data_IF_631288482599
#
_entry.id   IF_631288482599
#
_cell.length_a   1.000
_cell.length_b   1.000
_cell.length_c   1.000
_cell.angle_alpha   90.00
_cell.angle_beta   90.00
_cell.angle_gamma   90.00
#
_symmetry.space_group_name_H-M   'P 1'
#
loop_
_entity.id
_entity.type
_entity.pdbx_description
1 polymer ?
#
# COMPACT_ATOMS: atom_id res chain seq x y z
N UNK A 1 -37.96 -19.05 12.43
CA UNK A 1 -37.26 -18.61 13.04
C UNK A 1 -35.86 -19.58 12.83
N UNK A 2 -35.23 -18.75 12.08
CA UNK A 2 -33.58 -19.73 11.03
C UNK A 2 -32.50 -18.45 12.06
N UNK A 3 -32.00 -19.77 12.94
CA UNK A 3 -31.09 -19.03 13.77
C UNK A 3 -29.64 -18.76 12.35
N UNK A 4 -29.55 -17.26 12.31
CA UNK A 4 -28.22 -16.74 12.34
C UNK A 4 -27.22 -16.95 12.61
N UNK A 5 -26.38 -17.49 12.20
CA UNK A 5 -24.50 -17.83 12.27
C UNK A 5 -23.86 -16.83 11.95
N UNK A 6 -23.79 -15.82 12.94
CA UNK A 6 -22.81 -14.90 13.50
C UNK A 6 -21.16 -15.54 13.44
N UNK A 7 -20.73 -15.50 12.57
CA UNK A 7 -18.95 -15.92 12.41
C UNK A 7 -18.48 -14.84 13.28
N UNK A 8 -17.38 -14.93 14.55
CA UNK A 8 -16.31 -14.06 15.06
C UNK A 8 -15.56 -13.27 13.78
N UNK A 9 -15.95 -12.07 13.61
CA UNK A 9 -15.11 -11.24 13.02
C UNK A 9 -14.00 -10.70 14.61
N UNK A 10 -12.89 -11.18 14.98
CA UNK A 10 -12.04 -10.41 15.66
C UNK A 10 -10.72 -9.95 14.93
N UNK A 11 -11.06 -8.95 14.45
CA UNK A 11 -9.58 -8.24 14.37
C UNK A 11 -8.81 -7.56 15.98
N UNK A 12 -7.83 -8.45 16.19
CA UNK A 12 -7.10 -8.05 17.28
C UNK A 12 -6.29 -7.16 16.93
N UNK A 13 -5.43 -6.21 16.67
CA UNK A 13 -4.53 -5.11 16.69
C UNK A 13 -3.44 -5.90 17.88
N UNK A 14 -2.41 -6.30 16.95
CA UNK A 14 -1.52 -6.64 18.48
C UNK A 14 -0.64 -5.63 18.06
N UNK A 15 -0.69 -4.38 19.18
CA UNK A 15 0.75 -3.47 19.32
C UNK A 15 1.98 -4.07 19.26
N UNK A 16 3.00 -4.24 18.56
CA UNK A 16 4.51 -4.19 18.99
C UNK A 16 4.89 -3.11 19.77
N UNK A 17 5.25 -3.14 20.77
CA UNK A 17 6.05 -2.23 21.09
C UNK A 17 7.45 -2.46 21.51
N UNK A 18 8.10 -2.11 20.20
CA UNK A 18 9.97 -2.51 20.07
C UNK A 18 10.54 -1.34 20.71
N UNK A 19 10.80 -0.61 21.81
CA UNK A 19 10.97 0.59 22.13
C UNK A 19 11.83 -0.26 23.42
N UNK A 20 12.19 -1.42 23.80
CA UNK A 20 12.70 -2.69 24.99
C UNK A 20 13.84 -2.46 24.28
N UNK A 21 14.29 -2.82 23.55
CA UNK A 21 15.74 -3.12 23.10
C UNK A 21 17.33 -2.47 22.87
N UNK A 22 16.46 -1.31 23.04
CA UNK A 22 18.43 -0.17 22.87
C UNK A 22 17.92 0.83 24.23
N UNK A 23 18.09 0.03 25.25
CA UNK A 23 18.54 1.41 26.44
C UNK A 23 20.37 0.45 26.34
N UNK A 24 21.29 1.59 26.32
CA UNK A 24 22.38 0.93 26.22
C UNK A 24 23.35 2.02 25.42
N UNK A 25 23.81 3.25 25.19
CA UNK A 25 24.89 3.99 24.78
C UNK A 25 25.41 5.17 25.59
N UNK A 26 26.61 5.69 25.55
CA UNK A 26 26.88 6.12 26.87
C UNK A 26 27.07 7.92 25.89
N UNK A 27 27.21 8.83 27.38
CA UNK A 27 27.43 10.12 26.96
C UNK A 27 28.42 10.89 25.78
N UNK A 28 28.08 11.90 25.13
CA UNK A 28 28.40 12.73 24.20
C UNK A 28 29.78 13.52 25.21
N UNK A 29 30.89 13.68 23.92
CA UNK A 29 31.65 14.69 24.48
C UNK A 29 31.33 15.77 23.69
N UNK A 30 31.23 17.06 24.60
CA UNK A 30 31.20 18.28 23.94
C UNK A 30 31.76 19.41 23.10
N UNK A 31 30.84 19.57 22.49
CA UNK A 31 31.69 20.67 21.25
C UNK A 31 31.92 22.01 22.01
N UNK A 32 33.44 21.88 21.34
CA UNK A 32 33.82 23.55 21.00
C UNK A 32 33.25 24.80 20.33
N UNK A 33 33.06 26.03 21.17
CA UNK A 33 32.28 26.72 20.43
C UNK A 33 33.50 27.47 19.91
N UNK A 34 32.92 27.26 18.16
CA UNK A 34 34.16 28.70 17.34
C UNK A 34 33.24 29.61 16.59
N UNK A 35 33.15 30.52 17.06
CA UNK A 35 33.07 31.78 16.97
C UNK A 35 32.79 32.33 15.20
N UNK A 36 31.87 33.46 14.74
CA UNK A 36 31.83 33.67 13.36
C UNK A 36 33.00 34.66 12.88
N UNK A 37 33.20 34.61 11.58
CA UNK A 37 33.70 35.48 10.93
C UNK A 37 33.20 35.56 9.25
N UNK A 38 32.83 37.09 9.25
CA UNK A 38 32.52 37.53 7.77
C UNK A 38 32.06 37.28 6.44
N UNK A 39 30.81 37.27 6.17
CA UNK A 39 30.41 36.68 4.94
C UNK A 39 31.08 38.16 3.79
N UNK A 40 30.86 37.62 2.14
CA UNK A 40 31.31 37.98 1.06
C UNK A 40 29.59 38.37 0.51
N UNK A 41 29.55 39.02 -0.76
CA UNK A 41 28.11 40.00 -0.82
C UNK A 41 27.44 39.41 -2.14
N UNK A 42 26.35 40.22 -1.74
CA UNK A 42 25.03 39.64 -2.50
C UNK A 42 25.32 39.91 -3.92
N UNK A 43 25.00 39.11 -5.17
CA UNK A 43 24.88 39.05 -6.07
C UNK A 43 23.42 39.11 -6.82
N UNK A 44 22.92 40.21 -7.33
CA UNK A 44 21.60 40.14 -7.80
C UNK A 44 21.53 39.41 -9.34
N UNK A 45 20.44 38.46 -9.08
CA UNK A 45 20.37 38.17 -10.50
C UNK A 45 18.79 38.46 -10.94
N UNK A 46 18.59 39.00 -11.87
CA UNK A 46 17.30 39.37 -12.67
C UNK A 46 16.24 37.69 -12.77
N UNK A 47 15.12 37.75 -12.48
CA UNK A 47 14.17 36.91 -12.83
C UNK A 47 13.70 36.83 -14.47
N UNK A 48 13.44 35.98 -15.00
CA UNK A 48 12.90 35.45 -15.94
C UNK A 48 12.14 34.39 -16.18
N UNK A 49 10.75 34.27 -16.21
CA UNK A 49 10.37 33.04 -16.76
C UNK A 49 10.31 32.11 -17.98
N UNK A 50 10.99 30.95 -18.12
CA UNK A 50 10.90 29.87 -19.39
C UNK A 50 10.37 28.92 -18.95
N UNK A 51 9.22 28.77 -19.15
CA UNK A 51 8.31 27.42 -19.07
C UNK A 51 8.86 26.49 -20.44
N UNK A 52 9.63 25.60 -20.25
CA UNK A 52 9.95 23.94 -21.11
C UNK A 52 10.07 23.24 -20.30
N UNK A 53 8.65 22.33 -20.36
CA UNK A 53 9.03 20.57 -20.31
C UNK A 53 9.31 19.90 -21.35
N UNK A 54 10.68 19.72 -20.91
CA UNK A 54 11.40 18.97 -21.45
C UNK A 54 11.09 17.50 -21.20
N UNK A 55 11.02 16.98 -22.32
CA UNK A 55 10.99 15.40 -22.69
C UNK A 55 12.31 14.73 -22.19
N UNK A 56 12.35 14.16 -21.34
CA UNK A 56 13.67 13.21 -21.27
C UNK A 56 13.62 12.42 -22.64
N UNK A 57 14.02 11.90 -22.95
CA UNK A 57 14.47 10.99 -24.34
C UNK A 57 16.01 10.69 -23.17
N UNK A 58 15.42 9.38 -22.55
CA UNK A 58 16.68 8.70 -21.70
C UNK A 58 17.36 7.54 -22.99
N UNK A 59 18.98 7.85 -22.93
CA UNK A 59 19.92 7.26 -23.71
C UNK A 59 20.13 5.98 -23.17
N UNK A 60 19.90 4.88 -23.94
CA UNK A 60 20.38 3.74 -23.13
C UNK A 60 22.49 3.45 -23.69
N UNK A 61 22.66 3.83 -22.41
CA UNK A 61 24.23 3.74 -22.38
C UNK A 61 24.36 2.50 -21.84
N UNK A 62 24.72 1.25 -22.18
CA UNK A 62 25.14 -0.29 -21.36
C UNK A 62 26.40 -0.24 -21.05
N UNK A 63 26.31 -0.20 -19.08
CA UNK A 63 26.36 -0.86 -18.74
C UNK A 63 26.32 -2.16 -18.13
N UNK A 64 26.73 -3.50 -18.57
CA UNK A 64 26.84 -4.51 -18.74
C UNK A 64 26.01 -5.34 -16.90
N UNK A 65 24.47 -5.05 -17.23
CA UNK A 65 23.66 -5.87 -16.04
C UNK A 65 23.96 -7.17 -15.91
N UNK A 66 24.73 -7.14 -14.15
CA UNK A 66 24.94 -8.86 -13.75
C UNK A 66 23.35 -8.91 -13.94
N UNK A 67 22.57 -9.52 -14.40
CA UNK A 67 20.89 -9.93 -14.17
C UNK A 67 21.18 -10.84 -13.23
N UNK A 68 21.13 -10.53 -11.86
CA UNK A 68 20.11 -11.42 -11.02
C UNK A 68 19.00 -11.19 -10.90
N UNK A 69 18.49 -12.28 -11.68
CA UNK A 69 16.94 -12.08 -12.23
C UNK A 69 16.44 -12.30 -10.70
N UNK A 70 15.49 -11.88 -10.23
CA UNK A 70 14.31 -11.94 -8.82
C UNK A 70 13.86 -13.17 -9.48
N UNK A 71 14.06 -14.62 -9.62
CA UNK A 71 13.90 -15.89 -9.73
C UNK A 71 12.62 -15.95 -9.36
N UNK A 72 11.06 -15.47 -9.88
CA UNK A 72 9.96 -15.80 -9.77
C UNK A 72 9.93 -17.16 -9.56
N UNK A 73 9.85 -18.28 -9.00
CA UNK A 73 9.35 -20.06 -9.29
C UNK A 73 8.34 -20.41 -9.05
N UNK A 74 7.60 -20.11 -10.51
CA UNK A 74 6.85 -20.68 -11.08
C UNK A 74 6.55 -21.79 -11.28
N UNK A 75 5.65 -22.73 -10.44
CA UNK A 75 6.10 -24.10 -10.22
C UNK A 75 5.56 -24.43 -11.18
N UNK A 76 5.72 -25.81 -12.09
CA UNK A 76 5.50 -26.66 -13.28
C UNK A 76 4.07 -26.96 -12.64
N UNK A 77 3.53 -26.65 -14.07
CA UNK A 77 1.43 -26.96 -14.06
C UNK A 77 1.28 -28.33 -13.73
N UNK A 78 0.47 -28.36 -13.16
CA UNK A 78 0.21 -29.78 -12.88
C UNK A 78 -1.11 -30.14 -14.19
N UNK A 79 -0.91 -30.86 -14.75
CA UNK A 79 -1.80 -30.97 -16.04
C UNK A 79 -3.27 -31.02 -15.68
N UNK A 80 -3.96 -30.56 -16.52
CA UNK A 80 -5.46 -30.03 -16.28
C UNK A 80 -5.88 -31.49 -15.81
N UNK A 81 -5.55 -32.58 -15.85
CA UNK A 81 -6.36 -34.36 -15.46
C UNK A 81 -5.89 -34.75 -14.37
N UNK A 82 -4.92 -33.86 -13.28
CA UNK A 82 -4.55 -34.14 -12.33
C UNK A 82 -5.02 -33.33 -10.72
N UNK A 83 -5.47 -32.57 -11.32
CA UNK A 83 -5.90 -31.75 -9.71
C UNK A 83 -7.09 -32.21 -9.16
N UNK A 84 -6.71 -33.38 -8.23
CA UNK A 84 -7.52 -33.09 -7.34
C UNK A 84 -7.46 -32.42 -6.13
N UNK A 85 -8.06 -31.30 -6.52
CA UNK A 85 -8.41 -30.36 -5.32
C UNK A 85 -8.08 -30.28 -4.46
N UNK A 86 -8.78 -31.25 -3.75
CA UNK A 86 -8.10 -31.40 -2.29
C UNK A 86 -6.55 -31.35 -2.14
N UNK A 87 -5.66 -32.08 -2.90
CA UNK A 87 -4.37 -32.00 -2.68
C UNK A 87 -3.69 -30.85 -2.91
N UNK A 88 -3.46 -30.22 -4.13
CA UNK A 88 -3.43 -29.09 -4.85
C UNK A 88 -3.44 -27.86 -3.82
N UNK A 89 -4.47 -27.48 -3.09
CA UNK A 89 -4.54 -26.55 -2.06
C UNK A 89 -3.87 -27.19 -0.60
N UNK A 90 -3.71 -28.01 -0.23
CA UNK A 90 -2.70 -28.53 0.72
C UNK A 90 -0.91 -28.42 0.11
N UNK A 91 -1.07 -28.91 -1.24
CA UNK A 91 0.40 -28.56 -1.18
C UNK A 91 0.99 -27.38 -1.31
N UNK A 92 -0.13 -26.27 -1.44
CA UNK A 92 0.14 -24.94 -1.67
C UNK A 92 0.71 -24.71 -0.08
N UNK A 93 -0.09 -24.95 0.62
CA UNK A 93 -0.22 -24.59 1.81
C UNK A 93 1.74 -25.28 2.53
N UNK A 94 1.95 -26.69 2.31
CA UNK A 94 2.90 -27.13 2.73
C UNK A 94 4.08 -26.33 2.34
N UNK A 95 3.95 -25.49 0.89
CA UNK A 95 4.92 -25.20 0.50
C UNK A 95 5.52 -23.64 0.99
N UNK A 96 3.75 -22.92 1.33
CA UNK A 96 4.41 -22.03 2.12
C UNK A 96 4.89 -22.15 3.57
N UNK A 97 4.66 -23.05 4.27
CA UNK A 97 5.00 -23.57 5.37
C UNK A 97 6.41 -24.28 5.58
N UNK A 98 6.79 -24.22 3.99
CA UNK A 98 8.31 -25.16 3.92
C UNK A 98 9.31 -23.96 3.71
N UNK A 99 9.15 -23.12 3.53
CA UNK A 99 9.43 -21.87 2.95
C UNK A 99 9.80 -20.84 4.56
N UNK A 100 9.92 -21.23 5.26
CA UNK A 100 10.09 -20.16 6.82
C UNK A 100 11.71 -19.60 6.43
N UNK A 101 12.70 -19.93 5.99
CA UNK A 101 13.78 -19.74 5.30
C UNK A 101 15.02 -19.16 3.79
N UNK A 102 13.43 -19.27 2.81
CA UNK A 102 14.04 -18.79 1.62
C UNK A 102 13.91 -17.49 1.07
N UNK A 103 15.64 -17.15 0.35
CA UNK A 103 15.30 -15.61 -0.07
C UNK A 103 13.81 -15.45 -0.44
N UNK A 104 12.66 -15.65 -1.65
CA UNK A 104 12.29 -15.58 -2.33
C UNK A 104 10.89 -14.46 -1.40
N UNK A 105 10.98 -13.36 -2.07
CA UNK A 105 10.07 -12.30 -1.03
C UNK A 105 8.08 -12.19 -1.60
N UNK A 106 8.13 -13.26 -3.05
CA UNK A 106 7.28 -13.56 -3.33
C UNK A 106 6.88 -15.18 -3.95
N UNK A 107 6.07 -15.14 -3.94
CA UNK A 107 5.58 -16.77 -4.64
C UNK A 107 4.10 -16.69 -5.31
N UNK A 108 3.89 -17.04 -6.89
CA UNK A 108 2.55 -17.10 -7.15
C UNK A 108 2.42 -18.49 -7.67
N UNK A 109 1.20 -18.45 -7.76
CA UNK A 109 -0.02 -19.85 -7.97
C UNK A 109 -0.71 -19.55 -8.81
N UNK A 110 -0.98 -20.28 -10.08
CA UNK A 110 -1.99 -19.89 -11.00
C UNK A 110 -2.89 -21.31 -11.22
N UNK A 111 -4.42 -20.95 -11.25
CA UNK A 111 -5.40 -22.17 -11.12
C UNK A 111 -5.83 -22.02 -9.87
N UNK A 112 -5.65 -20.85 -8.99
CA UNK A 112 -6.23 -20.89 -7.45
C UNK A 112 -7.80 -20.24 -7.53
N UNK A 113 -8.90 -21.76 -7.12
CA UNK A 113 -10.17 -21.03 -7.03
C UNK A 113 -10.31 -20.45 -6.04
N UNK A 114 -11.62 -19.73 -5.85
CA UNK A 114 -11.21 -18.37 -4.52
C UNK A 114 -11.92 -19.65 -3.50
N UNK A 115 -12.55 -20.75 -3.50
CA UNK A 115 -12.44 -21.77 -2.73
C UNK A 115 -11.01 -22.43 -1.93
N UNK A 116 -10.39 -22.40 -2.51
CA UNK A 116 -8.73 -22.93 -2.30
C UNK A 116 -8.33 -21.95 -2.10
N UNK A 117 -8.02 -20.25 -2.20
CA UNK A 117 -7.98 -18.97 -1.52
C UNK A 117 -8.42 -19.36 -0.15
N UNK A 118 -9.64 -19.37 0.00
CA UNK A 118 -10.35 -19.56 1.25
C UNK A 118 -9.66 -20.37 2.43
N UNK A 119 -9.38 -21.93 1.70
CA UNK A 119 -8.98 -22.94 2.93
C UNK A 119 -7.68 -22.78 2.76
N UNK A 120 -6.73 -22.23 2.01
CA UNK A 120 -5.60 -21.59 2.06
C UNK A 120 -5.24 -20.74 3.19
N UNK A 121 -5.93 -19.87 2.86
CA UNK A 121 -5.92 -18.11 4.12
C UNK A 121 -6.38 -19.00 5.36
N UNK A 122 -7.31 -19.94 5.76
CA UNK A 122 -7.77 -20.63 6.69
C UNK A 122 -7.04 -21.43 7.40
N UNK A 123 -6.10 -22.20 6.56
CA UNK A 123 -5.27 -23.12 6.97
C UNK A 123 -3.78 -22.61 7.56
N UNK A 124 -4.11 -20.95 6.93
CA UNK A 124 -2.10 -20.56 7.29
C UNK A 124 -2.40 -19.28 8.37
N UNK A 125 -3.95 -19.09 8.52
CA UNK A 125 -4.24 -18.02 9.73
C UNK A 125 -3.71 -18.25 10.61
N UNK A 126 -3.45 -19.49 11.06
CA UNK A 126 -2.70 -19.55 12.30
C UNK A 126 -1.59 -19.70 12.66
N UNK A 127 -0.81 -19.56 11.35
CA UNK A 127 0.71 -19.50 11.61
C UNK A 127 1.07 -18.01 11.58
N UNK A 128 1.89 -17.88 12.72
CA UNK A 128 2.32 -16.69 13.13
C UNK A 128 2.48 -16.05 11.56
N UNK A 129 1.54 -14.70 11.87
CA UNK A 129 1.32 -13.66 10.46
C UNK A 129 2.42 -13.21 9.73
N UNK A 130 2.64 -14.43 9.04
CA UNK A 130 3.89 -14.09 8.31
C UNK A 130 3.92 -13.67 6.67
N UNK A 131 2.85 -14.11 6.31
CA UNK A 131 2.57 -13.90 4.93
C UNK A 131 1.12 -13.18 4.92
N UNK A 132 1.39 -12.39 3.93
CA UNK A 132 0.61 -11.69 2.80
C UNK A 132 0.11 -12.29 2.21
N UNK A 133 -1.95 -12.50 1.77
CA UNK A 133 -2.24 -13.63 0.46
C UNK A 133 -2.93 -12.24 -0.04
N UNK A 134 -2.40 -12.19 -1.64
CA UNK A 134 -2.92 -11.73 -2.53
C UNK A 134 -3.62 -12.44 -3.63
N UNK A 135 -4.73 -12.36 -4.06
CA UNK A 135 -5.89 -13.39 -4.74
C UNK A 135 -6.64 -12.63 -5.72
N UNK A 136 -6.28 -13.00 -6.61
CA UNK A 136 -6.84 -12.25 -8.13
C UNK A 136 -7.81 -12.82 -8.50
N UNK A 137 -9.03 -13.05 -8.72
CA UNK A 137 -9.92 -13.31 -9.29
C UNK A 137 -10.18 -13.53 -10.77
N UNK A 138 -9.82 -12.73 -11.75
CA UNK A 138 -9.89 -12.61 -12.55
C UNK A 138 -8.65 -13.29 -13.40
N UNK A 139 -7.64 -13.65 -12.94
CA UNK A 139 -6.21 -14.63 -13.24
C UNK A 139 -6.37 -15.31 -12.83
N UNK A 140 -7.32 -16.37 -11.51
CA UNK A 140 -7.24 -16.97 -10.81
C UNK A 140 -5.69 -17.34 -10.11
N UNK A 141 -5.30 -16.09 -10.07
CA UNK A 141 -4.03 -16.19 -9.47
C UNK A 141 -4.13 -15.78 -7.53
N UNK A 142 -2.97 -16.70 -6.80
CA UNK A 142 -2.41 -16.19 -5.58
C UNK A 142 -1.40 -16.05 -5.27
N UNK A 143 -1.02 -15.29 -5.01
CA UNK A 143 0.26 -13.89 -4.54
C UNK A 143 0.41 -14.54 -3.17
N UNK A 144 1.42 -15.41 -2.50
CA UNK A 144 1.56 -15.67 -1.41
C UNK A 144 3.06 -14.22 -1.13
N UNK A 145 3.05 -13.61 -0.39
CA UNK A 145 3.84 -12.49 -0.31
C UNK A 145 4.87 -12.47 1.04
N UNK A 146 5.54 -12.76 1.39
CA UNK A 146 6.50 -12.30 2.72
C UNK A 146 6.24 -10.80 3.12
N UNK A 147 6.05 -10.32 4.17
CA UNK A 147 5.86 -8.58 4.49
C UNK A 147 7.24 -8.67 4.57
N UNK A 148 7.63 -8.00 3.76
CA UNK A 148 9.33 -7.06 3.81
C UNK A 148 9.19 -5.97 4.57
N UNK A 149 9.99 -5.90 5.67
CA UNK A 149 10.29 -4.82 6.73
C UNK A 149 10.11 -3.17 6.17
N UNK A 150 10.71 -3.25 4.34
CA UNK A 150 10.31 -1.94 4.43
C UNK A 150 8.92 -1.60 3.79
N UNK A 151 7.91 -2.47 3.10
CA UNK A 151 6.28 -2.19 3.20
C UNK A 151 5.75 -2.16 4.33
N UNK A 152 5.78 -2.97 5.05
CA UNK A 152 5.71 -2.63 6.57
C UNK A 152 5.70 -1.71 7.37
N UNK A 153 6.81 -1.16 7.57
CA UNK A 153 7.52 0.05 7.84
C UNK A 153 6.75 1.46 7.05
N UNK A 154 6.36 1.03 6.32
CA UNK A 154 5.75 2.46 5.28
C UNK A 154 4.38 2.42 5.71
N UNK A 155 3.42 1.39 5.41
CA UNK A 155 2.10 1.04 5.46
C UNK A 155 1.77 1.79 7.01
N UNK A 156 2.41 1.54 7.98
CA UNK A 156 1.62 2.13 9.38
C UNK A 156 1.89 3.60 9.42
N UNK A 157 2.83 4.46 9.11
CA UNK A 157 2.91 5.76 9.48
C UNK A 157 2.01 6.39 7.98
N UNK A 158 1.93 5.68 6.90
CA UNK A 158 0.69 6.61 5.92
C UNK A 158 -0.07 5.99 6.56
N UNK A 159 -0.91 5.13 6.82
CA UNK A 159 -2.34 4.60 7.18
C UNK A 159 -2.58 5.54 8.74
N UNK A 160 -1.66 6.22 9.63
CA UNK A 160 -2.04 6.60 10.73
C UNK A 160 -2.36 8.02 10.45
N UNK A 161 -1.67 8.76 9.25
CA UNK A 161 -1.78 9.95 8.15
C UNK A 161 -3.08 10.16 7.58
N UNK A 162 -3.47 8.80 6.91
CA UNK A 162 -4.47 9.02 6.04
C UNK A 162 -5.85 9.07 7.13
N UNK A 163 -5.71 8.29 8.22
CA UNK A 163 -6.57 8.34 9.55
C UNK A 163 -6.56 9.57 10.10
N UNK A 164 -6.16 10.47 10.60
CA UNK A 164 -6.22 11.94 11.25
C UNK A 164 -6.38 12.74 10.27
N UNK A 165 -6.18 12.29 8.79
CA UNK A 165 -6.61 13.67 7.37
C UNK A 165 -8.46 13.08 7.80
N UNK A 166 -8.82 12.04 7.24
CA UNK A 166 -10.38 12.07 7.47
C UNK A 166 -11.25 11.92 8.62
N UNK A 167 -10.26 11.76 9.13
CA UNK A 167 -11.12 12.16 10.70
C UNK A 167 -10.91 14.02 11.20
N UNK A 168 -10.80 14.77 10.08
CA UNK A 168 -10.18 15.78 10.27
C UNK A 168 -11.34 16.76 9.25
N UNK A 169 -12.09 15.72 8.50
CA UNK A 169 -13.23 16.53 7.60
C UNK A 169 -14.51 16.80 8.07
N UNK A 170 -14.88 16.20 9.71
CA UNK A 170 -15.86 16.37 10.51
C UNK A 170 -17.27 16.30 9.52
N UNK A 171 -17.43 15.30 9.50
CA UNK A 171 -18.05 14.50 9.30
C UNK A 171 -19.15 14.07 10.50
N UNK A 172 -20.31 14.67 11.05
CA UNK A 172 -20.96 13.98 11.83
C UNK A 172 -21.27 12.80 12.35
N UNK A 173 -21.01 11.77 13.28
CA UNK A 173 -21.58 10.82 13.11
C UNK A 173 -22.68 9.85 13.08
N UNK A 174 -23.74 11.29 12.87
CA UNK A 174 -25.40 10.84 11.97
C UNK A 174 -25.58 10.55 10.81
N UNK A 175 -24.34 10.87 10.15
CA UNK A 175 -24.24 10.66 8.81
C UNK A 175 -23.50 9.39 8.64
N UNK A 176 -22.32 9.30 9.44
CA UNK A 176 -21.52 8.23 9.20
C UNK A 176 -20.20 8.12 9.54
N UNK A 177 -19.11 7.35 9.44
CA UNK A 177 -17.59 7.91 9.45
C UNK A 177 -16.86 7.22 8.44
N UNK A 178 -15.68 7.56 7.95
CA UNK A 178 -14.66 7.12 7.84
C UNK A 178 -13.89 5.90 8.23
N UNK A 179 -13.44 4.57 7.40
CA UNK A 179 -12.84 3.72 8.23
C UNK A 179 -11.92 3.54 7.35
N UNK A 180 -10.20 3.70 7.68
CA UNK A 180 -9.16 3.32 7.17
C UNK A 180 -8.35 1.88 7.70
N UNK A 181 -8.43 0.94 6.98
CA UNK A 181 -8.13 0.06 6.89
C UNK A 181 -7.42 -0.82 6.36
N UNK A 182 -6.10 -1.67 6.88
CA UNK A 182 -5.17 -2.44 6.37
C UNK A 182 -5.38 -3.62 5.70
N UNK A 183 -4.65 -3.86 4.73
CA UNK A 183 -5.17 -5.33 4.06
C UNK A 183 -6.66 -5.96 4.08
N UNK A 184 -7.91 -4.68 4.00
CA UNK A 184 -9.06 -5.18 3.69
C UNK A 184 -9.39 -5.90 2.46
N UNK A 185 -10.68 -6.06 2.07
CA UNK A 185 -10.71 -6.43 0.98
C UNK A 185 -11.46 -5.76 0.63
N UNK A 186 -11.48 -5.71 -0.94
CA UNK A 186 -11.99 -4.65 -1.79
C UNK A 186 -13.01 -5.25 -2.40
N UNK A 187 -14.33 -4.76 -2.15
CA UNK A 187 -15.43 -5.99 -3.01
C UNK A 187 -16.12 -5.10 -3.80
N UNK A 188 -16.52 -5.82 -5.39
CA UNK A 188 -17.11 -5.73 -6.24
C UNK A 188 -18.52 -5.62 -6.25
N UNK A 189 -19.10 -4.73 -6.95
CA UNK A 189 -20.61 -4.44 -7.01
C UNK A 189 -21.23 -6.13 -7.38
N UNK A 190 -22.00 -6.31 -6.18
CA UNK A 190 -22.95 -7.09 -6.24
C UNK A 190 -24.28 -6.73 -7.22
N UNK A 191 -25.00 -7.76 -7.52
CA UNK A 191 -26.21 -7.27 -8.07
C UNK A 191 -27.25 -7.74 -6.90
N UNK A 192 -28.02 -7.21 -6.50
CA UNK A 192 -28.68 -6.98 -5.70
C UNK A 192 -29.47 -8.56 -4.85
N UNK A 193 -28.90 -9.21 -3.73
CA UNK A 193 -29.18 -10.54 -3.24
C UNK A 193 -28.38 -11.47 -3.59
N UNK A 194 -26.87 -10.91 -4.63
CA UNK A 194 -25.78 -11.80 -4.29
C UNK A 194 -24.10 -10.84 -3.37
N UNK A 195 -23.57 -12.45 -3.09
CA UNK A 195 -22.48 -11.62 -2.30
C UNK A 195 -21.84 -11.12 -3.64
N UNK A 196 -20.90 -10.03 -2.76
CA UNK A 196 -20.35 -8.84 -3.17
C UNK A 196 -19.28 -9.88 -3.95
N UNK A 197 -18.53 -9.96 -4.95
CA UNK A 197 -17.08 -10.66 -4.99
C UNK A 197 -16.48 -10.55 -4.85
N UNK A 198 -15.19 -10.14 -4.27
CA UNK A 198 -13.99 -9.89 -3.30
C UNK A 198 -13.24 -9.58 -5.31
N UNK A 199 -13.09 -8.28 -4.91
CA UNK A 199 -11.68 -8.29 -6.00
C UNK A 199 -10.23 -8.22 -5.75
N UNK A 200 -9.81 -7.79 -4.11
CA UNK A 200 -8.58 -8.52 -3.86
C UNK A 200 -8.61 -7.53 -2.44
N UNK A 201 -7.18 -7.61 -2.01
CA UNK A 201 -6.89 -7.24 -0.30
C UNK A 201 -6.08 -6.14 -0.77
N UNK A 202 -6.22 -4.13 -1.25
CA UNK A 202 -5.06 -3.31 -0.92
C UNK A 202 -4.73 -3.05 0.23
N UNK A 203 -3.57 -2.71 0.24
CA UNK A 203 -2.98 -2.69 1.55
C UNK A 203 -3.00 -1.21 2.38
N UNK A 204 -3.66 -0.65 1.93
CA UNK A 204 -4.70 0.41 2.68
C UNK A 204 -6.16 0.68 1.68
N UNK A 205 -7.11 0.56 2.59
CA UNK A 205 -8.37 0.96 1.86
C UNK A 205 -8.71 1.75 3.17
N UNK A 206 -9.24 3.03 2.28
CA UNK A 206 -10.63 3.92 3.03
C UNK A 206 -11.66 3.72 2.57
N UNK A 207 -13.10 3.59 3.49
CA UNK A 207 -14.10 2.90 3.82
C UNK A 207 -14.79 4.47 4.18
N UNK A 208 -16.14 4.40 3.91
CA UNK A 208 -17.43 5.27 4.08
C UNK A 208 -18.28 4.41 4.41
N UNK A 209 -18.39 4.61 6.01
CA UNK A 209 -19.61 3.59 6.61
C UNK A 209 -20.62 4.64 7.19
N UNK A 210 -21.84 4.81 6.14
CA UNK A 210 -23.42 5.72 6.49
C UNK A 210 -23.67 5.11 7.81
N UNK A 211 -25.18 5.75 8.55
CA UNK A 211 -26.01 5.41 9.82
C UNK A 211 -26.58 3.98 9.10
N UNK A 212 -26.80 3.73 7.84
CA UNK A 212 -27.29 2.53 7.34
C UNK A 212 -26.79 1.24 7.56
N UNK A 213 -25.56 1.60 7.83
CA UNK A 213 -24.20 0.40 7.64
C UNK A 213 -24.22 -0.01 5.87
N UNK A 214 -24.30 0.67 5.29
CA UNK A 214 -23.64 0.53 3.78
C UNK A 214 -22.34 0.92 3.37
N UNK A 215 -21.05 0.66 3.17
CA UNK A 215 -20.28 0.77 2.79
C UNK A 215 -19.69 0.73 1.23
N UNK A 216 -19.08 2.48 1.25
CA UNK A 216 -18.66 3.12 0.02
C UNK A 216 -17.13 2.92 0.42
N UNK A 217 -16.35 2.08 -0.42
CA UNK A 217 -14.97 1.81 -1.01
C UNK A 217 -14.55 2.94 -1.49
N UNK A 218 -13.44 3.77 -1.31
CA UNK A 218 -13.65 5.31 -1.96
C UNK A 218 -12.18 5.34 -2.05
N UNK A 219 -11.21 4.75 -1.87
CA UNK A 219 -10.05 4.74 -1.95
C UNK A 219 -8.84 3.42 -1.80
N UNK A 220 -8.68 2.94 -2.86
CA UNK A 220 -7.34 1.61 -2.67
C UNK A 220 -6.16 2.19 -2.75
N UNK A 221 -5.16 1.79 -1.89
CA UNK A 221 -3.71 2.04 -2.22
C UNK A 221 -3.19 0.83 -1.87
N UNK A 222 -1.75 0.47 -2.84
CA UNK A 222 -0.93 -0.49 -3.16
C UNK A 222 0.29 -0.13 -2.94
N UNK A 223 1.39 -0.43 -2.23
CA UNK A 223 2.86 -0.38 -1.87
C UNK A 223 3.69 -1.38 -2.41
N UNK A 224 4.24 -1.47 -3.78
CA UNK A 224 5.23 -1.91 -4.31
C UNK A 224 6.42 -2.13 -3.86
N UNK A 225 7.25 -3.65 -3.30
CA UNK A 225 8.57 -3.10 -3.20
C UNK A 225 8.74 -4.37 -3.64
N UNK A 226 8.62 -5.44 -3.03
CA UNK A 226 9.00 -7.11 -3.55
C UNK A 226 8.21 -7.70 -4.94
N UNK A 227 6.79 -6.64 -5.00
CA UNK A 227 5.91 -7.25 -6.20
C UNK A 227 6.87 -6.32 -7.45
N UNK A 228 6.20 -6.89 -8.95
CA UNK A 228 6.56 -5.66 -9.94
C UNK A 228 5.40 -5.44 -9.94
N UNK A 229 6.01 -3.75 -10.96
CA UNK A 229 4.89 -2.42 -11.01
C UNK A 229 3.54 -3.01 -11.57
N UNK A 230 4.07 -4.06 -12.63
CA UNK A 230 3.36 -4.99 -13.77
C UNK A 230 2.04 -5.89 -12.87
N UNK A 231 2.78 -6.51 -12.09
CA UNK A 231 1.52 -7.20 -10.97
C UNK A 231 0.91 -6.48 -9.75
N UNK A 232 1.31 -5.51 -9.93
CA UNK A 232 0.72 -4.58 -9.06
C UNK A 232 -0.54 -3.17 -10.06
N UNK A 233 -0.40 -3.32 -11.32
CA UNK A 233 -1.44 -2.34 -12.02
C UNK A 233 -2.09 -3.76 -12.63
N UNK A 234 -1.94 -4.98 -12.64
CA UNK A 234 -3.17 -6.15 -12.88
C UNK A 234 -4.19 -6.08 -12.14
N UNK A 235 -4.07 -6.12 -10.64
CA UNK A 235 -4.22 -5.89 -9.52
C UNK A 235 -5.24 -4.42 -9.68
N UNK A 236 -4.58 -3.31 -9.62
CA UNK A 236 -5.37 -1.77 -9.76
C UNK A 236 -6.24 -2.28 -11.09
N UNK A 237 -6.12 -2.72 -12.03
CA UNK A 237 -7.17 -2.95 -13.22
C UNK A 237 -8.46 -3.55 -12.59
N UNK A 238 -7.93 -4.55 -11.69
CA UNK A 238 -9.31 -5.45 -11.13
C UNK A 238 -10.02 -4.77 -10.27
N UNK A 239 -9.92 -3.30 -9.84
CA UNK A 239 -10.14 -2.44 -9.10
C UNK A 239 -11.29 -1.97 -9.43
N UNK A 240 -10.25 -1.00 -10.52
CA UNK A 240 -11.25 -0.54 -11.43
C UNK A 240 -12.03 -1.09 -12.28
N UNK A 241 -12.17 -1.83 -12.95
CA UNK A 241 -13.09 -3.07 -13.34
C UNK A 241 -14.54 -3.48 -12.23
N UNK A 242 -14.05 -3.49 -11.54
CA UNK A 242 -15.27 -4.18 -10.20
C UNK A 242 -15.40 -3.23 -9.67
N UNK A 243 -14.55 -2.18 -9.21
CA UNK A 243 -15.41 -1.14 -7.51
C UNK A 243 -16.00 0.36 -8.46
N UNK A 244 -17.48 0.02 -8.07
CA UNK A 244 -18.11 0.93 -9.09
C UNK A 244 -18.22 2.41 -8.26
N UNK A 245 -17.83 2.25 -7.01
CA UNK A 245 -17.33 3.73 -6.04
C UNK A 245 -16.20 3.89 -5.44
N UNK A 246 -14.95 3.27 -5.80
CA UNK A 246 -14.02 3.47 -5.68
C UNK A 246 -13.52 5.00 -6.76
N UNK A 247 -12.93 6.23 -5.70
CA UNK A 247 -12.98 7.40 -6.52
C UNK A 247 -10.93 7.49 -6.61
N UNK A 248 -10.61 6.74 -6.22
CA UNK A 248 -8.80 6.94 -5.85
C UNK A 248 -8.31 5.35 -5.74
N UNK A 249 -7.26 5.08 -6.81
CA UNK A 249 -6.31 4.47 -6.92
C UNK A 249 -4.59 4.55 -6.36
N UNK A 250 -4.33 4.37 -5.62
CA UNK A 250 -2.67 5.06 -5.15
C UNK A 250 -2.13 3.92 -5.10
N UNK A 251 -0.67 4.00 -5.81
CA UNK A 251 0.52 3.32 -6.00
C UNK A 251 1.41 4.01 -5.09
N UNK A 252 2.23 3.22 -3.98
CA UNK A 252 3.76 3.95 -3.82
C UNK A 252 4.65 2.95 -4.24
N UNK A 253 5.52 3.35 -5.36
CA UNK A 253 6.14 2.40 -5.87
C UNK A 253 7.79 2.30 -5.38
N UNK A 254 8.45 1.60 -4.33
CA UNK A 254 9.26 1.81 -3.74
C UNK A 254 10.59 1.39 -4.36
N UNK A 255 11.85 1.46 -4.54
CA UNK A 255 12.90 1.16 -5.51
C UNK A 255 13.96 1.05 -4.59
N UNK A 256 14.70 -0.02 -4.35
CA UNK A 256 16.29 0.55 -4.43
C UNK A 256 16.73 1.05 -5.72
N UNK A 257 17.28 1.88 -5.53
CA UNK A 257 18.36 2.98 -6.96
C UNK A 257 19.74 2.15 -6.83
N UNK A 258 20.07 1.04 -5.36
CA UNK A 258 21.23 0.75 -5.47
C UNK A 258 21.19 -0.37 -4.39
N UNK A 259 20.97 -1.66 -5.08
CA UNK A 259 20.92 -2.92 -4.34
C UNK A 259 22.01 -3.03 -3.35
N UNK A 260 21.65 -3.44 -1.93
CA UNK A 260 22.64 -4.09 -1.11
C UNK A 260 23.81 -4.89 -1.79
N UNK A 261 24.92 -3.97 -1.73
CA UNK A 261 25.98 -4.60 -2.46
C UNK A 261 27.04 -4.71 -0.84
N UNK A 262 27.74 -5.90 -1.54
CA UNK A 262 28.07 -6.70 -0.40
C UNK A 262 29.98 -5.40 0.04
N UNK A 263 30.61 -6.13 1.32
CA UNK A 263 31.06 -4.82 1.66
C UNK A 263 33.23 -4.78 1.00
N UNK A 264 33.14 -5.49 0.14
CA UNK A 264 34.47 -5.36 -0.57
C UNK A 264 33.98 -4.25 -1.95
N UNK A 265 32.61 -4.09 -2.20
CA UNK A 265 32.30 -3.46 -3.46
C UNK A 265 31.77 -1.85 -3.18
N UNK A 266 31.11 -1.69 -2.04
CA UNK A 266 30.94 -0.13 -1.46
C UNK A 266 31.46 0.26 -1.37
N UNK A 267 32.93 0.65 -0.82
CA UNK A 267 33.98 0.98 -0.75
C UNK A 267 34.70 2.23 -1.84
N UNK A 268 34.73 1.70 -3.05
CA UNK A 268 34.39 2.93 -4.09
C UNK A 268 32.79 3.79 -4.78
N UNK A 269 31.96 3.26 -4.42
CA UNK A 269 30.77 3.84 -4.67
C UNK A 269 30.29 5.03 -3.71
N UNK A 270 31.10 5.22 -2.77
CA UNK A 270 30.79 6.24 -1.54
C UNK A 270 30.80 7.05 -1.58
N UNK A 271 32.41 7.69 -2.89
CA UNK A 271 32.82 8.91 -3.56
C UNK A 271 31.78 9.53 -4.27
N UNK A 272 30.84 8.89 -5.04
CA UNK A 272 30.41 9.16 -5.89
C UNK A 272 28.96 9.59 -5.76
N UNK A 273 28.06 9.01 -4.99
CA UNK A 273 26.81 9.52 -4.44
C UNK A 273 26.12 10.30 -3.59
N UNK A 274 26.06 11.49 -3.87
CA UNK A 274 25.64 12.63 -2.79
C UNK A 274 24.26 12.45 -2.17
N UNK A 275 22.91 11.45 -2.69
CA UNK A 275 21.63 10.76 -2.52
C UNK A 275 21.48 9.49 -1.78
N UNK A 276 22.76 8.75 -1.07
CA UNK A 276 22.62 7.71 -0.30
C UNK A 276 22.41 7.84 0.95
N UNK A 277 21.13 7.01 1.58
CA UNK A 277 21.68 6.66 2.81
C UNK A 277 22.13 5.76 3.09
N UNK A 278 23.41 5.89 4.15
CA UNK A 278 24.45 4.89 4.79
C UNK A 278 23.65 4.19 5.66
N UNK A 279 23.66 2.92 5.39
CA UNK A 279 23.26 1.31 6.43
C UNK A 279 24.28 1.09 6.72
N UNK A 280 25.07 1.16 7.85
CA UNK A 280 26.02 0.21 8.50
C UNK A 280 25.56 -0.56 8.72
N UNK A 281 25.90 -1.91 8.71
CA UNK A 281 25.34 -2.96 9.30
C UNK A 281 26.57 -3.72 9.76
N UNK A 282 27.27 -4.17 11.16
CA UNK A 282 28.00 -4.49 12.16
C UNK A 282 29.70 -4.05 11.46
N UNK A 283 29.84 -2.53 11.15
CA UNK A 283 30.73 -1.80 10.73
C UNK A 283 31.24 -2.29 9.11
N UNK A 284 30.36 -2.70 8.67
CA UNK A 284 30.32 -2.88 7.27
C UNK A 284 29.13 -1.68 6.68
N UNK A 285 29.50 -0.72 5.43
CA UNK A 285 28.70 0.48 4.94
C UNK A 285 28.23 -0.49 3.73
N UNK A 286 27.07 -0.85 3.76
CA UNK A 286 25.58 -0.95 2.80
C UNK A 286 25.22 -0.01 2.46
N UNK A 287 24.77 0.80 1.03
CA UNK A 287 24.79 1.76 0.39
C UNK A 287 23.22 1.35 -0.58
N UNK A 288 22.60 2.07 0.46
CA UNK A 288 20.73 1.64 -0.35
C UNK A 288 19.97 2.98 -0.56
N UNK A 289 20.20 3.27 -1.77
CA UNK A 289 19.11 4.77 -2.03
C UNK A 289 18.01 3.95 -2.24
N UNK A 290 16.89 4.61 -2.18
CA UNK A 290 15.52 3.92 -2.02
C UNK A 290 14.66 5.74 -2.81
N UNK A 291 14.10 5.27 -3.81
CA UNK A 291 13.11 6.24 -4.32
C UNK A 291 11.88 5.77 -4.17
N UNK A 292 10.93 6.27 -4.34
CA UNK A 292 9.06 6.06 -3.96
C UNK A 292 8.58 7.10 -4.66
N UNK A 293 8.37 5.95 -5.88
CA UNK A 293 7.31 6.93 -7.24
C UNK A 293 5.85 6.57 -6.79
N UNK A 294 5.16 7.46 -6.46
CA UNK A 294 3.55 7.75 -5.98
C UNK A 294 3.34 7.96 -7.28
N UNK A 295 2.19 7.48 -7.68
CA UNK A 295 1.05 7.44 -8.73
C UNK A 295 -0.45 7.39 -8.09
N UNK A 296 -0.94 8.24 -8.72
CA UNK A 296 -2.22 8.50 -8.37
C UNK A 296 -3.46 8.61 -9.45
N UNK A 297 -4.44 7.71 -9.30
CA UNK A 297 -5.63 7.84 -10.82
C UNK A 297 -7.06 8.43 -9.94
N UNK A 298 -7.30 9.06 -10.67
CA UNK A 298 -8.50 9.96 -10.02
C UNK A 298 -9.52 9.23 -10.81
N UNK A 299 -11.59 8.53 -10.59
CA UNK A 299 -12.50 8.91 -10.96
C UNK A 299 -12.59 10.29 -11.67
N UNK A 300 -13.07 10.18 -12.68
CA UNK A 300 -13.29 11.38 -13.44
C UNK A 300 -15.00 11.91 -13.61
N UNK A 301 -15.49 13.13 -13.61
CA UNK A 301 -17.07 12.86 -13.30
C UNK A 301 -17.54 12.75 -13.73
N UNK A 302 -17.40 12.03 -15.25
CA UNK A 302 -18.35 11.01 -16.40
C UNK A 302 -18.77 9.69 -15.20
N UNK A 303 -18.04 9.47 -14.02
CA UNK A 303 -17.75 7.93 -13.60
C UNK A 303 -16.45 7.20 -13.95
N UNK A 304 -15.91 7.51 -15.03
CA UNK A 304 -15.19 6.80 -15.63
C UNK A 304 -13.64 6.50 -14.77
N UNK A 305 -12.65 5.85 -14.49
CA UNK A 305 -11.42 5.50 -13.66
C UNK A 305 -10.70 4.92 -14.74
N UNK A 306 -9.20 5.20 -15.38
CA UNK A 306 -8.73 4.86 -16.16
C UNK A 306 -7.18 4.56 -15.88
N UNK A 307 -6.50 3.45 -15.77
CA UNK A 307 -5.24 3.90 -15.25
C UNK A 307 -4.31 3.65 -16.55
N UNK A 308 -4.65 3.96 -17.91
CA UNK A 308 -3.98 4.45 -18.93
C UNK A 308 -4.06 5.57 -19.51
N UNK A 309 -5.32 6.56 -18.59
CA UNK A 309 -5.39 7.93 -18.89
C UNK A 309 -4.23 8.72 -18.09
N UNK A 310 -3.70 9.38 -18.81
CA UNK A 310 -2.23 10.30 -18.23
C UNK A 310 -2.99 11.80 -18.55
N UNK A 311 -3.98 12.26 -18.42
CA UNK A 311 -4.36 13.14 -18.09
C UNK A 311 -4.16 14.23 -16.15
N UNK A 312 -3.61 15.31 -16.69
CA UNK A 312 -2.57 16.23 -15.67
C UNK A 312 -3.71 16.56 -14.44
N UNK A 313 -5.28 16.06 -14.72
CA UNK A 313 -6.29 16.72 -14.07
C UNK A 313 -6.83 15.52 -12.93
N UNK A 314 -6.54 14.20 -13.58
CA UNK A 314 -7.08 12.28 -13.05
C UNK A 314 -6.10 12.04 -12.90
N UNK A 315 -4.78 12.20 -13.19
CA UNK A 315 -3.60 11.54 -12.92
C UNK A 315 -2.33 12.11 -12.63
N UNK A 316 -1.57 12.08 -11.62
CA UNK A 316 -0.55 11.96 -11.24
C UNK A 316 0.63 11.20 -10.99
N UNK A 317 1.99 11.66 -11.53
CA UNK A 317 3.20 10.81 -10.77
C UNK A 317 4.00 11.67 -10.43
N UNK A 318 4.66 11.31 -8.91
CA UNK A 318 5.88 12.26 -8.83
C UNK A 318 6.55 11.47 -7.61
N UNK A 319 8.22 11.78 -7.79
CA UNK A 319 9.16 10.85 -7.25
C UNK A 319 9.47 11.41 -5.53
N UNK A 320 9.67 10.75 -5.04
CA UNK A 320 10.18 10.61 -3.33
C UNK A 320 11.53 10.51 -2.98
N UNK A 321 12.70 11.30 -3.04
CA UNK A 321 14.20 11.22 -2.64
C UNK A 321 14.18 10.71 -1.35
N UNK A 322 14.95 10.74 -0.43
CA UNK A 322 15.24 10.76 1.41
C UNK A 322 15.61 12.49 1.23
N UNK A 323 16.08 12.88 0.33
CA UNK A 323 16.10 14.66 0.52
C UNK A 323 15.19 15.21 -0.56
N UNK A 324 13.99 14.56 -0.60
CA UNK A 324 13.08 15.05 -1.43
C UNK A 324 12.61 16.63 -1.37
N UNK A 325 12.84 17.68 -2.55
CA UNK A 325 12.90 18.76 -3.07
C UNK A 325 11.25 19.06 -2.57
N UNK A 326 11.37 20.82 -2.39
CA UNK A 326 10.27 21.01 -1.47
C UNK A 326 8.82 20.97 -2.98
N UNK A 327 9.50 20.88 -4.17
CA UNK A 327 9.02 20.72 -5.23
C UNK A 327 8.14 19.44 -5.61
N UNK A 328 8.80 18.14 -5.38
CA UNK A 328 8.12 16.84 -5.68
C UNK A 328 7.31 16.72 -4.43
N UNK A 329 7.52 16.82 -3.03
CA UNK A 329 6.92 16.78 -2.05
C UNK A 329 5.39 17.61 -2.56
N UNK A 330 5.38 19.05 -2.68
CA UNK A 330 4.09 19.72 -3.12
C UNK A 330 3.64 18.94 -3.84
N UNK A 331 4.14 18.89 -5.31
CA UNK A 331 3.06 17.66 -5.86
C UNK A 331 2.35 16.45 -5.73
N UNK A 332 3.29 15.65 -4.76
CA UNK A 332 2.42 15.38 -3.80
C UNK A 332 1.35 15.08 -2.77
N UNK A 333 1.68 16.55 -2.51
CA UNK A 333 0.24 17.61 -1.77
C UNK A 333 -0.77 17.90 -2.19
N UNK A 334 -0.56 18.17 -3.56
CA UNK A 334 -1.22 18.65 -4.40
C UNK A 334 -2.25 17.69 -5.02
N UNK A 335 -1.81 16.29 -5.59
CA UNK A 335 -2.28 15.24 -5.53
C UNK A 335 -3.32 14.59 -4.61
N UNK A 336 -3.04 14.41 -3.33
CA UNK A 336 -3.59 14.11 -2.06
C UNK A 336 -5.08 14.92 -1.74
N UNK A 337 -4.52 16.54 -1.91
CA UNK A 337 -5.92 17.80 -1.87
C UNK A 337 -6.64 17.37 -2.55
N UNK A 338 -6.11 17.13 -4.24
CA UNK A 338 -7.53 17.01 -5.11
C UNK A 338 -8.31 15.64 -4.85
N UNK A 339 -7.61 14.20 -4.80
CA UNK A 339 -8.13 13.43 -4.25
C UNK A 339 -9.39 13.30 -2.63
N UNK A 340 -9.00 14.29 -1.82
CA UNK A 340 -9.91 14.04 -0.57
C UNK A 340 -10.71 15.05 -1.42
N UNK A 341 -10.60 15.80 -1.88
CA UNK A 341 -12.14 16.70 -2.33
C UNK A 341 -12.79 15.93 -2.57
N UNK A 342 -12.40 15.61 -3.63
CA UNK A 342 -13.67 14.16 -4.94
C UNK A 342 -13.97 13.39 -3.70
N UNK A 343 -13.20 13.19 -2.61
CA UNK A 343 -13.55 12.00 -1.71
C UNK A 343 -14.52 12.88 -1.26
N UNK A 344 -14.56 13.65 -0.23
CA UNK A 344 -15.06 14.72 -0.12
C UNK A 344 -16.89 14.77 -0.62
N UNK A 345 -16.72 15.09 -2.52
CA UNK A 345 -17.54 15.64 -3.35
C UNK A 345 -18.13 14.24 -3.26
N UNK A 346 -17.88 13.16 -2.99
CA UNK A 346 -18.78 11.56 -3.72
C UNK A 346 -19.53 11.45 -2.04
N UNK A 347 -18.71 11.26 -1.07
CA UNK A 347 -19.26 11.59 0.38
C UNK A 347 -20.54 12.31 0.45
N UNK A 348 -20.87 13.54 0.48
CA UNK A 348 -21.54 14.59 0.56
C UNK A 348 -22.73 14.21 -0.70
N UNK A 349 -22.41 13.81 -1.58
CA UNK A 349 -23.29 13.48 -2.69
C UNK A 349 -24.31 12.15 -2.36
N UNK A 350 -23.49 11.26 -1.74
CA UNK A 350 -24.34 9.80 -1.12
C UNK A 350 -25.36 10.17 0.06
N UNK A 351 -24.81 10.95 1.00
CA UNK A 351 -25.64 11.89 2.24
C UNK A 351 -26.67 12.24 1.64
N UNK A 352 -26.65 13.28 0.88
CA UNK A 352 -27.84 14.12 0.06
C UNK A 352 -29.05 13.06 -0.67
N UNK A 353 -28.31 12.32 -1.02
CA UNK A 353 -29.26 11.13 -1.72
C UNK A 353 -29.91 10.15 -0.97
N UNK A 354 -29.39 9.74 0.17
CA UNK A 354 -29.94 9.22 1.59
C UNK A 354 -31.29 10.03 1.69
N UNK A 355 -31.15 11.56 2.06
CA UNK A 355 -31.53 12.24 2.73
C UNK A 355 -32.92 12.44 2.10
N UNK A 356 -32.95 12.72 0.53
CA UNK A 356 -33.99 12.55 -0.50
C UNK A 356 -34.69 11.54 -0.75
N UNK A 357 -34.01 10.12 -0.01
CA UNK A 357 -34.80 8.86 -0.13
C UNK A 357 -35.92 8.94 0.78
N UNK A 358 -35.18 9.51 1.88
CA UNK A 358 -35.92 9.82 3.29
C UNK A 358 -36.92 9.81 3.48
N UNK A 359 -37.10 11.74 2.87
CA UNK A 359 -38.30 12.30 2.91
C UNK A 359 -39.22 11.90 1.82
N UNK A 360 -38.70 11.31 0.28
CA UNK A 360 -39.43 10.30 -0.69
C UNK A 360 -40.48 9.36 0.28
N UNK A 361 -40.09 8.47 0.98
CA UNK A 361 -40.43 7.34 1.75
C UNK A 361 -41.49 8.14 2.95
N UNK A 362 -41.15 8.64 3.61
CA UNK A 362 -42.26 9.39 4.88
C UNK A 362 -43.67 10.12 3.44
N UNK A 363 -43.29 11.10 2.72
CA UNK A 363 -44.38 11.23 1.85
C UNK A 363 -45.49 10.20 1.51
N UNK A 364 -44.56 9.13 1.30
CA UNK A 364 -45.90 8.29 0.37
C UNK A 364 -46.25 7.74 1.34
N UNK A 365 -45.70 7.29 2.89
CA UNK A 365 -46.68 6.49 3.84
C UNK A 365 -48.28 7.56 4.22
N UNK A 366 -48.40 8.82 4.08
CA UNK A 366 -49.70 9.48 4.59
C UNK A 366 -51.04 9.66 3.01
N UNK A 367 -51.11 8.56 2.10
CA UNK A 367 -51.83 8.36 1.15
C UNK A 367 -53.01 7.93 1.49
N UNK A 368 -53.02 6.77 2.40
CA UNK A 368 -54.16 6.10 2.65
C UNK A 368 -55.06 6.46 3.93
N UNK A 369 -55.91 7.34 4.17
CA UNK A 369 -57.35 7.65 4.71
C UNK A 369 -57.39 9.10 4.72
N UNK A 370 -58.45 9.36 3.99
CA UNK A 370 -59.21 10.23 4.09
C UNK A 370 -60.78 10.27 2.95
N UNK A 371 -61.42 9.36 3.12
CA UNK A 371 -62.77 10.05 2.19
C UNK A 371 -63.45 11.12 3.19
N UNK A 372 -63.52 12.09 2.38
CA UNK A 372 -64.83 13.16 2.51
C UNK A 372 -63.97 14.37 3.65
N UNK A 373 -63.99 15.05 3.65
CA UNK A 373 -65.05 16.93 3.40
C UNK A 373 -64.33 18.09 2.49
N UNK A 374 -64.79 19.16 2.02
CA UNK A 374 -64.46 20.25 1.72
C UNK A 374 -64.66 21.27 2.72
N UNK A 375 -63.18 21.80 2.43
CA UNK A 375 -63.77 23.57 2.48
C UNK A 375 -62.14 24.15 1.86
N UNK A 376 -62.38 25.48 1.31
CA UNK A 376 -61.33 26.34 1.06
C UNK A 376 -60.86 26.81 2.03
N UNK A 377 -59.60 26.97 1.73
CA UNK A 377 -58.83 28.53 1.99
C UNK A 377 -57.66 28.24 1.80
N UNK A 378 -56.96 29.73 0.77
CA UNK A 378 -55.98 30.46 0.90
C UNK A 378 -54.40 29.84 1.05
N UNK A 379 -53.89 29.93 -0.18
CA UNK A 379 -52.86 29.21 -0.82
C UNK A 379 -51.88 30.71 -0.38
N UNK A 380 -50.59 30.72 0.79
CA UNK A 380 -49.26 31.82 0.50
C UNK A 380 -48.31 30.47 0.48
N UNK A 381 -48.05 30.66 -0.68
CA UNK A 381 -46.61 29.77 -0.89
C UNK A 381 -45.34 30.67 -0.74
N UNK A 382 -44.87 30.68 1.08
CA UNK A 382 -43.19 31.12 1.33
C UNK A 382 -42.26 29.92 0.83
N UNK A 383 -41.82 30.40 -0.02
CA UNK A 383 -40.13 29.30 -0.16
C UNK A 383 -39.73 28.99 1.34
N UNK A 384 -39.85 27.64 1.45
CA UNK A 384 -39.26 27.45 2.69
C UNK A 384 -37.69 27.49 2.30
N UNK A 385 -37.07 28.31 3.38
CA UNK A 385 -35.69 27.98 2.56
C UNK A 385 -35.09 27.02 3.88
N UNK A 386 -34.63 25.98 3.06
CA UNK A 386 -34.14 25.07 3.63
C UNK A 386 -32.85 25.29 5.00
N UNK A 387 -33.41 24.96 5.69
CA UNK A 387 -32.23 25.11 6.85
C UNK A 387 -31.10 24.22 6.32
N UNK A 388 -30.11 24.47 6.33
CA UNK A 388 -28.63 23.60 5.48
C UNK A 388 -28.39 23.30 7.32
N UNK A 389 -28.12 22.01 7.19
CA UNK A 389 -27.29 21.30 8.59
C UNK A 389 -26.04 21.71 8.81
N UNK A 390 -25.64 22.15 9.98
CA UNK A 390 -24.42 22.94 10.44
C UNK A 390 -23.58 21.76 10.06
N UNK A 391 -23.77 20.53 10.35
CA UNK A 391 -22.74 19.88 10.36
C UNK A 391 -22.37 19.10 8.70
N UNK A 392 -23.19 19.20 7.98
CA UNK A 392 -23.05 18.87 6.64
C UNK A 392 -22.10 19.96 5.80
N UNK A 393 -22.65 21.82 6.52
CA UNK A 393 -21.75 22.86 6.08
C UNK A 393 -20.55 23.04 6.84
N UNK A 394 -20.45 22.65 7.80
CA UNK A 394 -18.52 22.04 8.36
C UNK A 394 -17.90 20.92 7.20
N UNK A 395 -18.70 19.97 6.78
CA UNK A 395 -17.97 18.94 5.92
C UNK A 395 -18.10 19.91 4.65
N UNK A 396 -18.85 20.43 4.16
CA UNK A 396 -19.02 20.73 2.61
C UNK A 396 -17.84 22.32 2.84
N UNK A 397 -17.54 23.23 3.75
CA UNK A 397 -16.57 23.75 3.70
C UNK A 397 -14.98 23.51 4.34
N UNK A 398 -14.95 22.31 4.45
CA UNK A 398 -13.35 21.56 4.71
C UNK A 398 -12.42 21.73 3.80
N UNK A 399 -11.68 22.33 4.15
CA UNK A 399 -10.08 22.17 2.87
C UNK A 399 -8.89 21.25 3.64
N UNK A 400 -8.68 20.32 3.01
CA UNK A 400 -7.55 19.38 3.37
C UNK A 400 -6.26 20.39 3.93
N UNK A 401 -5.78 20.07 4.75
CA UNK A 401 -4.46 20.71 5.28
C UNK A 401 -3.48 20.72 4.22
N UNK A 402 -2.39 21.36 4.31
CA UNK A 402 -1.26 21.57 3.41
C UNK A 402 -0.71 20.43 3.13
N UNK A 403 -0.54 19.64 4.39
CA UNK A 403 0.20 18.67 4.70
C UNK A 403 -0.13 17.34 5.16
N UNK A 404 -0.58 16.70 4.05
CA UNK A 404 -1.86 15.39 3.71
C UNK A 404 -0.78 14.33 4.20
N UNK A 405 0.26 14.75 3.28
CA UNK A 405 1.55 13.11 3.29
C UNK A 405 2.75 13.90 4.26
N UNK A 406 2.89 13.39 5.66
CA UNK A 406 3.85 13.86 6.36
C UNK A 406 5.24 12.77 6.06
N UNK A 407 5.81 13.22 4.98
CA UNK A 407 7.01 12.75 4.36
C UNK A 407 8.20 12.67 5.85
N UNK A 408 8.35 14.05 6.36
CA UNK A 408 9.30 13.85 7.47
C UNK A 408 9.16 12.92 8.71
N UNK A 409 7.55 12.56 8.47
CA UNK A 409 7.42 11.23 9.55
C UNK A 409 7.15 9.66 8.79
N UNK A 410 7.07 9.54 7.64
CA UNK A 410 6.78 8.89 7.08
C UNK A 410 8.97 7.78 6.63
N UNK A 411 9.57 8.89 6.16
CA UNK A 411 10.61 8.97 5.71
C UNK A 411 11.61 7.92 7.05
N UNK A 412 11.59 8.45 8.21
CA UNK A 412 12.81 7.76 9.03
C UNK A 412 11.79 5.74 9.43
N UNK A 413 10.78 5.89 9.18
CA UNK A 413 10.18 4.26 9.05
C UNK A 413 10.73 3.78 7.95
N UNK A 414 10.30 4.45 6.77
CA UNK A 414 11.33 3.30 5.31
C UNK A 414 12.70 3.47 5.83
N UNK A 415 13.03 4.13 6.02
CA UNK A 415 15.08 4.43 6.62
C UNK A 415 15.19 2.70 7.86
N UNK A 416 13.69 2.55 8.84
CA UNK A 416 13.90 1.53 9.46
C UNK A 416 13.56 0.38 8.62
N UNK A 417 13.16 -0.03 8.16
CA UNK A 417 12.58 -1.04 7.10
C UNK A 417 13.53 -0.96 6.08
N UNK A 418 14.65 -0.44 5.62
CA UNK A 418 15.87 -0.68 4.64
C UNK A 418 16.96 -0.94 5.85
N UNK A 419 16.52 -0.45 7.02
CA UNK A 419 17.84 -1.41 7.97
C UNK A 419 18.03 -2.78 8.49
N UNK A 420 16.49 -2.67 8.79
CA UNK A 420 16.21 -3.90 9.28
C UNK A 420 16.31 -5.18 7.62
N UNK A 421 16.26 -4.46 6.34
CA UNK A 421 16.18 -5.71 5.07
C UNK A 421 17.41 -6.08 4.79
N UNK A 422 18.38 -4.70 5.03
CA UNK A 422 19.96 -4.88 5.47
C UNK A 422 20.44 -5.92 6.00
N UNK A 423 20.06 -6.21 7.35
CA UNK A 423 20.78 -6.93 8.28
C UNK A 423 19.92 -8.36 7.83
N UNK A 424 18.79 -8.46 7.54
CA UNK A 424 18.27 -9.65 7.23
C UNK A 424 19.11 -10.91 6.01
N UNK A 425 19.50 -9.46 5.02
CA UNK A 425 19.74 -9.79 3.65
C UNK A 425 21.39 -10.27 4.18
N UNK A 426 22.40 -9.59 5.11
CA UNK A 426 23.42 -9.75 5.76
C UNK A 426 23.74 -10.57 6.54
N UNK A 427 22.61 -10.96 7.35
CA UNK A 427 22.76 -12.58 8.37
C UNK A 427 22.34 -13.83 7.85
N UNK A 428 21.86 -13.43 6.52
CA UNK A 428 21.10 -14.71 5.87
C UNK A 428 22.64 -15.16 4.52
N UNK A 429 23.33 -14.33 4.26
CA UNK A 429 24.33 -13.86 3.91
C UNK A 429 25.70 -14.99 4.05
N UNK A 430 25.60 -14.48 5.73
CA UNK A 430 26.50 -14.50 6.82
C UNK A 430 26.48 -16.19 7.19
N UNK A 431 25.21 -17.16 7.21
CA UNK A 431 24.91 -18.04 7.42
C UNK A 431 25.28 -18.57 6.27
N UNK A 432 25.09 -18.67 4.96
CA UNK A 432 25.10 -19.55 3.95
C UNK A 432 26.84 -19.28 3.60
N UNK A 433 27.76 -18.17 3.94
CA UNK A 433 29.01 -18.33 3.79
C UNK A 433 29.38 -19.32 4.82
N UNK A 434 29.06 -19.37 6.51
CA UNK A 434 29.51 -20.28 7.36
C UNK A 434 29.27 -21.80 6.78
N UNK A 435 28.20 -22.02 6.33
CA UNK A 435 27.77 -23.15 5.92
C UNK A 435 28.53 -23.90 4.61
N UNK A 436 28.90 -23.19 3.86
CA UNK A 436 29.87 -23.35 2.63
C UNK A 436 30.99 -23.66 2.81
N UNK A 437 31.91 -23.34 4.33
CA UNK A 437 32.91 -23.20 4.82
C UNK A 437 33.26 -24.45 5.50
N UNK A 438 32.28 -24.80 6.32
CA UNK A 438 31.73 -26.19 7.00
C UNK A 438 32.14 -27.29 5.75
N UNK A 439 31.01 -27.05 4.57
CA UNK A 439 31.25 -28.12 3.67
C UNK A 439 32.13 -28.62 3.34
N UNK A 440 33.50 -27.33 3.08
CA UNK A 440 34.58 -27.47 2.47
C UNK A 440 35.90 -27.88 3.32
N UNK A 441 35.51 -27.80 4.78
CA UNK A 441 35.90 -28.29 5.86
C UNK A 441 36.00 -29.91 5.66
N UNK A 442 34.43 -30.25 5.78
CA UNK A 442 34.31 -31.67 5.96
C UNK A 442 34.74 -32.53 4.35
N UNK A 443 34.53 -31.97 3.17
CA UNK A 443 35.31 -32.49 2.07
C UNK A 443 36.90 -32.70 1.78
N UNK A 444 37.86 -31.50 2.97
CA UNK A 444 39.22 -31.43 3.11
C UNK A 444 39.75 -32.78 3.51
N UNK A 445 38.58 -33.39 5.08
CA UNK A 445 38.32 -33.90 6.33
C UNK A 445 38.55 -35.33 5.46
N UNK A 446 37.41 -35.56 4.55
CA UNK A 446 36.98 -36.67 4.41
C UNK A 446 37.55 -37.55 3.15
N UNK A 447 38.69 -36.85 2.01
CA UNK A 447 39.25 -37.55 1.30
C UNK A 447 40.30 -37.77 1.40
N UNK A 448 40.77 -38.20 2.58
CA UNK A 448 41.57 -39.05 2.94
C UNK A 448 41.44 -41.14 2.52
N UNK A 449 40.71 -41.30 2.10
CA UNK A 449 41.07 -43.30 2.54
C UNK A 449 39.63 -43.53 1.88
N UNK A 450 39.89 -43.11 0.12
CA UNK A 450 39.29 -44.55 -1.10
C UNK A 450 40.74 -45.28 -0.93
N UNK A 451 40.88 -46.35 0.08
CA UNK A 451 41.54 -47.37 -0.74
C UNK A 451 41.14 -48.16 -1.94
N UNK A 452 41.85 -47.89 -3.07
CA UNK A 452 41.52 -48.37 -4.24
C UNK A 452 41.78 -50.08 -3.54
N UNK A 453 40.83 -50.52 -3.22
CA UNK A 453 41.06 -52.09 -3.30
C UNK A 453 41.73 -52.74 -5.14
N UNK A 454 42.45 -52.68 -5.13
CA UNK A 454 43.46 -53.60 -6.50
C UNK A 454 42.84 -55.04 -6.36
N UNK A 455 42.13 -55.27 -6.64
CA UNK A 455 42.23 -57.18 -6.77
C UNK A 455 42.77 -57.35 -7.60
N UNK A 456 43.77 -57.92 -6.85
CA UNK A 456 44.60 -59.05 -8.13
C UNK A 456 43.99 -60.12 -8.55
#
# INVERSE_FOLDING_TARGET
>A
MPTSLTLPLRAQSVYYDCSQAWKSQPSTPQQKQYSPTSGPPLVKHHSTPSANCLAIQSSTDTCAQFETSLQISTLREPSVHEINKGVWRKKIVAEIRGRRHGVHDSQSFSHVSINDYEYIAEAIASDDDQYNLSYTPSSSQLVVILPSPIHENFLMPLCKSMDAVFASMGIAPEYGEFMIQMNSTLNGCGTSGSQAKPLGQPDILVEFHDKESERLQLWGTEVSYSETREDVLFKLQDYVDGALNIVALTLFDIKENIRHLPPKESSKMFDTLNEVELVTVFHHNWVSAVTVTVTTWLRRPAGQLDLNDHDNEFYQCAELTPNADTTSLANVQRLFQHTLLRIQDMTLNHIDQLAAEDAAEESSSDKSNSDKSNSDESNSDEPSTAVVDPSLLACRTWVPLALLFDWETVMPYLQRGLKQTGYDRYSSWHENLLKHKALEMENSLGGGSTKRSRKV
#
